data_IF_347789069793
#
_entry.id   IF_347789069793
#
_cell.length_a   1.000
_cell.length_b   1.000
_cell.length_c   1.000
_cell.angle_alpha   90.00
_cell.angle_beta   90.00
_cell.angle_gamma   90.00
#
_symmetry.space_group_name_H-M   'P 1'
#
loop_
_entity.id
_entity.type
_entity.pdbx_description
1 polymer ?
#
# COMPACT_ATOMS: atom_id res chain seq x y z
N UNK A 1 144.11 40.27 -11.72
CA UNK A 1 145.70 39.75 -11.12
C UNK A 1 145.38 39.07 -12.29
N UNK A 2 146.33 38.71 -13.79
CA UNK A 2 148.01 38.05 -13.38
C UNK A 2 148.47 37.21 -12.96
N UNK A 3 149.25 36.30 -13.13
CA UNK A 3 150.28 36.66 -14.27
C UNK A 3 150.10 34.33 -14.36
N UNK A 4 150.82 33.93 -15.55
CA UNK A 4 151.84 33.15 -16.64
C UNK A 4 152.72 32.33 -14.92
N UNK A 5 153.62 31.31 -15.24
CA UNK A 5 153.74 30.50 -16.49
C UNK A 5 153.96 28.85 -16.53
N UNK A 6 154.09 27.57 -17.15
CA UNK A 6 155.60 27.43 -17.22
C UNK A 6 155.17 26.12 -18.15
N UNK A 7 156.21 25.78 -19.01
CA UNK A 7 156.01 24.24 -19.94
C UNK A 7 156.52 23.26 -19.35
N UNK A 8 155.98 21.76 -19.23
CA UNK A 8 156.81 21.01 -18.67
C UNK A 8 156.38 19.58 -19.39
N UNK A 9 157.46 19.14 -20.03
CA UNK A 9 157.74 18.00 -20.72
C UNK A 9 156.44 17.03 -21.25
N UNK A 10 156.06 15.93 -21.79
CA UNK A 10 154.81 15.12 -22.01
C UNK A 10 156.28 14.27 -21.46
N UNK A 11 155.28 13.11 -20.45
CA UNK A 11 155.94 11.95 -19.81
C UNK A 11 155.25 10.85 -21.29
N UNK A 12 156.18 9.89 -21.85
CA UNK A 12 155.14 8.57 -22.04
C UNK A 12 154.69 7.59 -21.23
N UNK A 13 153.21 7.22 -22.00
CA UNK A 13 152.12 6.84 -21.10
C UNK A 13 152.95 4.92 -21.34
N UNK A 14 152.93 4.67 -20.51
CA UNK A 14 153.61 3.34 -19.92
C UNK A 14 152.48 2.15 -20.65
N UNK A 15 152.52 1.13 -20.79
CA UNK A 15 152.04 0.33 -21.92
C UNK A 15 150.64 0.09 -20.81
N UNK A 16 150.95 -0.45 -19.91
CA UNK A 16 150.60 -0.41 -18.19
C UNK A 16 149.46 0.40 -18.08
N UNK A 17 149.95 1.89 -18.43
CA UNK A 17 148.61 3.01 -17.57
C UNK A 17 147.63 3.43 -19.23
N UNK A 18 148.22 2.67 -20.32
CA UNK A 18 147.14 2.73 -21.53
C UNK A 18 145.82 1.83 -21.70
N UNK A 19 146.51 0.29 -21.03
CA UNK A 19 145.42 -0.81 -20.91
C UNK A 19 144.72 -0.01 -19.53
N UNK A 20 145.50 0.16 -18.79
CA UNK A 20 144.66 0.70 -17.15
C UNK A 20 143.17 1.36 -17.56
N UNK A 21 143.43 2.72 -18.52
CA UNK A 21 142.51 3.62 -18.59
C UNK A 21 141.52 3.32 -19.81
N UNK A 22 142.21 2.26 -20.35
CA UNK A 22 141.08 1.38 -21.52
C UNK A 22 140.39 0.83 -20.52
N UNK A 23 140.12 0.24 -19.79
CA UNK A 23 139.87 -0.90 -18.80
C UNK A 23 138.82 -0.23 -18.30
N UNK A 24 139.53 0.93 -17.67
CA UNK A 24 138.52 1.75 -16.49
C UNK A 24 137.26 2.75 -17.34
N UNK A 25 137.83 3.08 -19.20
CA UNK A 25 136.51 3.49 -19.66
C UNK A 25 135.91 2.54 -19.79
N UNK A 26 135.96 0.96 -20.39
CA UNK A 26 135.15 -0.17 -20.73
C UNK A 26 134.46 -0.34 -19.33
N UNK A 27 135.11 -0.14 -18.54
CA UNK A 27 134.17 -0.09 -16.89
C UNK A 27 132.81 0.71 -16.83
N UNK A 28 133.59 1.98 -17.02
CA UNK A 28 132.03 3.03 -17.07
C UNK A 28 131.51 3.44 -18.02
N UNK A 29 131.76 2.47 -19.56
CA UNK A 29 130.57 2.32 -20.30
C UNK A 29 130.25 1.47 -20.34
N UNK A 30 130.21 0.36 -19.38
CA UNK A 30 129.38 -0.87 -18.80
C UNK A 30 128.85 -0.37 -18.00
N UNK A 31 129.31 0.20 -17.00
CA UNK A 31 128.43 0.89 -16.00
C UNK A 31 127.46 1.87 -16.12
N UNK A 32 127.77 2.89 -17.46
CA UNK A 32 126.58 3.71 -17.97
C UNK A 32 125.28 2.94 -18.55
N UNK A 33 125.87 1.86 -19.38
CA UNK A 33 124.98 1.11 -20.59
C UNK A 33 123.96 0.19 -19.12
N UNK A 34 124.67 -0.06 -18.28
CA UNK A 34 123.54 -0.80 -17.10
C UNK A 34 123.01 0.11 -16.34
N UNK A 35 123.24 1.25 -16.19
CA UNK A 35 122.78 2.07 -15.05
C UNK A 35 121.19 2.99 -16.59
N UNK A 36 121.55 3.09 -17.80
CA UNK A 36 120.38 3.20 -18.74
C UNK A 36 119.88 2.26 -18.68
N UNK A 37 120.22 0.67 -18.29
CA UNK A 37 119.15 -0.23 -18.53
C UNK A 37 118.53 -0.68 -17.13
N UNK A 38 119.20 -0.10 -16.28
CA UNK A 38 118.56 -0.07 -15.05
C UNK A 38 117.24 0.74 -14.92
N UNK A 39 117.41 2.41 -15.64
CA UNK A 39 116.57 3.17 -15.63
C UNK A 39 115.62 2.77 -16.58
N UNK A 40 115.62 2.84 -18.09
CA UNK A 40 114.39 2.43 -19.04
C UNK A 40 113.70 1.22 -18.51
N UNK A 41 114.38 -0.19 -17.40
CA UNK A 41 113.54 -1.01 -17.18
C UNK A 41 112.40 -0.53 -15.80
N UNK A 42 113.26 1.02 -15.27
CA UNK A 42 112.39 1.43 -13.68
C UNK A 42 111.07 2.11 -14.47
N UNK A 43 111.31 2.98 -15.91
CA UNK A 43 110.43 3.92 -16.53
C UNK A 43 109.74 2.29 -16.91
N UNK A 44 110.05 1.38 -17.70
CA UNK A 44 108.92 0.73 -18.47
C UNK A 44 107.69 -0.25 -17.07
N UNK A 45 108.98 -0.13 -15.41
CA UNK A 45 107.97 -0.33 -14.53
C UNK A 45 107.16 0.53 -14.03
N UNK A 46 107.18 1.83 -14.19
CA UNK A 46 106.66 3.19 -13.74
C UNK A 46 105.66 3.28 -14.99
N UNK A 47 105.74 2.78 -16.14
CA UNK A 47 104.77 2.83 -16.96
C UNK A 47 103.78 1.78 -16.56
N UNK A 48 104.13 0.63 -16.27
CA UNK A 48 103.12 -0.60 -15.92
C UNK A 48 102.61 -0.34 -14.54
N UNK A 49 103.12 0.56 -13.53
CA UNK A 49 102.24 0.97 -12.57
C UNK A 49 100.77 1.79 -12.70
N UNK A 50 101.46 2.79 -13.55
CA UNK A 50 100.24 4.17 -13.98
C UNK A 50 99.70 3.80 -15.27
N UNK A 51 99.85 2.37 -15.72
CA UNK A 51 98.95 1.42 -16.94
C UNK A 51 97.63 0.60 -15.89
N UNK A 52 98.36 0.22 -15.15
CA UNK A 52 98.03 -0.49 -13.82
C UNK A 52 96.80 0.36 -13.10
N UNK A 53 97.01 1.20 -12.31
CA UNK A 53 96.18 2.50 -11.65
C UNK A 53 95.04 2.88 -12.39
N UNK A 54 95.52 3.41 -13.82
CA UNK A 54 94.34 3.76 -14.89
C UNK A 54 93.83 2.40 -14.70
N UNK A 55 93.82 1.03 -14.82
CA UNK A 55 93.02 0.53 -15.30
C UNK A 55 92.07 0.17 -13.62
N UNK A 56 92.68 0.31 -12.78
CA UNK A 56 91.87 -0.07 -11.67
C UNK A 56 91.20 1.50 -11.55
N UNK A 57 91.26 2.43 -11.22
CA UNK A 57 90.07 3.88 -11.36
C UNK A 57 89.43 3.39 -12.77
N UNK A 58 89.89 3.21 -13.80
CA UNK A 58 88.21 2.56 -14.70
C UNK A 58 87.39 1.90 -14.32
N UNK A 59 88.22 0.68 -13.94
CA UNK A 59 87.10 -0.43 -13.16
C UNK A 59 86.15 0.26 -12.17
N UNK A 60 86.67 1.32 -11.40
CA UNK A 60 86.25 1.40 -10.34
C UNK A 60 85.39 2.62 -10.41
N UNK A 61 85.18 3.27 -12.12
CA UNK A 61 84.61 4.25 -11.94
C UNK A 61 83.63 3.56 -12.94
N UNK A 62 83.73 2.34 -13.52
CA UNK A 62 82.72 1.96 -14.68
C UNK A 62 81.66 1.31 -13.29
N UNK A 63 82.33 0.53 -12.12
CA UNK A 63 81.75 0.00 -10.80
C UNK A 63 80.39 1.16 -10.21
N UNK A 64 81.40 2.60 -9.82
CA UNK A 64 80.55 3.58 -9.69
C UNK A 64 78.86 4.35 -10.84
N UNK A 65 79.35 3.97 -11.75
CA UNK A 65 78.53 4.41 -12.64
C UNK A 65 77.36 3.37 -12.63
N UNK A 66 77.79 1.83 -12.86
CA UNK A 66 76.80 0.86 -13.29
C UNK A 66 75.97 0.60 -11.67
N UNK A 67 76.92 1.21 -10.48
CA UNK A 67 75.81 1.40 -9.49
C UNK A 67 74.97 2.60 -9.16
N UNK A 68 75.03 3.70 -9.74
CA UNK A 68 74.20 5.14 -9.86
C UNK A 68 73.19 4.70 -10.71
N UNK A 69 73.68 3.78 -11.98
CA UNK A 69 72.39 3.38 -13.18
C UNK A 69 71.47 2.67 -12.32
N UNK A 70 71.78 1.63 -11.37
CA UNK A 70 70.93 0.85 -10.80
C UNK A 70 70.21 1.70 -9.80
N UNK A 71 70.87 2.83 -9.34
CA UNK A 71 69.81 3.14 -7.91
C UNK A 71 68.91 4.20 -8.75
N UNK A 72 69.26 4.65 -9.69
CA UNK A 72 68.51 5.42 -10.75
C UNK A 72 66.98 4.20 -10.72
N UNK A 73 67.37 3.48 -11.64
CA UNK A 73 66.40 2.22 -12.39
C UNK A 73 65.55 1.80 -11.03
N UNK A 74 66.34 1.64 -10.12
CA UNK A 74 65.58 1.62 -8.45
C UNK A 74 64.48 2.24 -8.06
N UNK A 75 65.06 3.60 -8.02
CA UNK A 75 64.30 4.67 -7.73
C UNK A 75 63.25 4.85 -8.82
N UNK A 76 63.29 4.87 -9.99
CA UNK A 76 62.10 5.19 -11.20
C UNK A 76 61.41 4.05 -10.94
N UNK A 77 61.62 2.81 -10.16
CA UNK A 77 60.51 1.51 -10.25
C UNK A 77 59.65 1.79 -9.08
N UNK A 78 60.65 2.42 -7.81
CA UNK A 78 60.11 2.69 -6.31
C UNK A 78 58.97 4.00 -6.38
N UNK A 79 59.34 4.68 -7.55
CA UNK A 79 58.01 6.06 -8.14
C UNK A 79 56.83 5.82 -8.83
N UNK A 80 57.10 4.12 -9.74
CA UNK A 80 55.66 3.95 -10.50
C UNK A 80 55.45 2.91 -9.85
N UNK A 81 55.51 2.27 -8.45
CA UNK A 81 55.19 1.76 -7.68
C UNK A 81 54.32 2.48 -6.71
N UNK A 82 54.48 3.72 -6.34
CA UNK A 82 53.68 4.32 -5.69
C UNK A 82 52.55 5.00 -6.20
N UNK A 83 52.53 5.47 -7.51
CA UNK A 83 52.03 5.65 -8.34
C UNK A 83 50.39 4.98 -8.54
N UNK A 84 51.18 3.58 -8.64
CA UNK A 84 50.29 2.26 -8.94
C UNK A 84 49.56 2.42 -7.77
N UNK A 85 50.12 2.37 -6.35
CA UNK A 85 49.67 2.29 -4.79
C UNK A 85 48.65 3.51 -4.50
N UNK A 86 48.87 4.60 -4.72
CA UNK A 86 48.38 5.70 -4.65
C UNK A 86 46.77 5.50 -6.19
N UNK A 87 46.98 4.85 -6.53
CA UNK A 87 45.70 5.24 -7.93
C UNK A 87 44.82 3.64 -7.37
N UNK A 88 45.42 2.45 -7.07
CA UNK A 88 45.03 1.76 -6.20
C UNK A 88 44.29 2.26 -4.84
N UNK A 89 44.60 3.34 -4.05
CA UNK A 89 43.99 3.77 -2.74
C UNK A 89 42.96 4.39 -2.94
N UNK A 90 42.53 5.25 -3.91
CA UNK A 90 41.88 6.13 -4.95
C UNK A 90 40.54 5.23 -5.44
N UNK A 91 41.07 3.92 -6.10
CA UNK A 91 39.97 3.04 -6.60
C UNK A 91 39.38 2.59 -5.42
N UNK A 92 40.22 1.77 -4.22
CA UNK A 92 39.58 1.14 -3.28
C UNK A 92 38.60 2.37 -2.50
N UNK A 93 39.04 3.71 -1.83
CA UNK A 93 38.29 4.38 -1.43
C UNK A 93 36.34 4.66 -1.97
N UNK A 94 37.11 4.52 -3.43
CA UNK A 94 35.77 5.20 -4.63
C UNK A 94 35.16 3.78 -4.50
N UNK A 95 35.19 2.72 -4.12
CA UNK A 95 34.51 1.80 -4.24
C UNK A 95 34.11 1.12 -2.85
N UNK A 96 34.95 1.67 -1.97
CA UNK A 96 34.12 1.68 -0.59
C UNK A 96 32.86 2.40 -0.87
N UNK A 97 32.56 3.60 -1.22
CA UNK A 97 31.85 4.75 -0.79
C UNK A 97 30.81 3.77 -1.75
N UNK A 98 31.09 3.08 -2.64
CA UNK A 98 29.77 3.08 -3.88
C UNK A 98 29.26 1.67 -2.72
N UNK A 99 30.00 0.50 -1.91
CA UNK A 99 29.08 -0.31 -1.25
C UNK A 99 28.86 0.31 -0.24
N UNK A 100 28.49 0.96 0.67
CA UNK A 100 28.22 1.89 1.40
C UNK A 100 27.14 2.33 1.14
N UNK A 101 26.87 3.02 -0.17
CA UNK A 101 25.86 3.46 -1.02
C UNK A 101 24.78 2.58 -1.09
N UNK A 102 25.28 1.24 -1.78
CA UNK A 102 24.35 0.23 -2.31
C UNK A 102 23.94 -1.04 -0.97
N UNK A 103 24.79 -0.49 0.47
CA UNK A 103 23.63 -1.11 1.39
C UNK A 103 22.75 -0.47 2.39
N UNK A 104 23.08 1.10 1.51
CA UNK A 104 21.62 2.16 2.37
C UNK A 104 20.28 1.51 1.50
N UNK A 105 20.79 1.36 0.01
CA UNK A 105 20.08 1.26 -0.78
C UNK A 105 19.08 -0.01 -0.50
N UNK A 106 20.11 -1.24 0.21
CA UNK A 106 19.79 -2.39 0.07
C UNK A 106 18.75 -2.65 1.21
N UNK A 107 18.86 -1.94 2.21
CA UNK A 107 18.19 -1.40 3.22
C UNK A 107 17.01 -0.93 3.47
N UNK A 108 16.88 0.30 2.39
CA UNK A 108 15.58 0.64 2.09
C UNK A 108 14.87 0.11 1.22
N UNK A 109 14.97 -0.80 0.48
CA UNK A 109 14.29 -2.18 -0.10
C UNK A 109 13.52 -2.88 0.97
N UNK A 110 14.49 -3.89 1.89
CA UNK A 110 14.48 -4.20 3.09
C UNK A 110 13.13 -3.99 3.44
N UNK A 111 13.25 -2.51 3.59
CA UNK A 111 12.23 -1.96 4.35
C UNK A 111 10.92 -1.64 3.96
N UNK A 112 11.16 -1.85 2.85
CA UNK A 112 9.70 -1.36 1.43
C UNK A 112 9.39 -2.75 1.02
N UNK A 113 9.76 -3.46 0.84
CA UNK A 113 9.57 -5.27 0.87
C UNK A 113 8.91 -5.83 2.16
N UNK A 114 9.43 -5.25 3.20
CA UNK A 114 8.62 -5.71 4.47
C UNK A 114 7.47 -5.14 4.94
N UNK A 115 7.17 -3.79 4.60
CA UNK A 115 6.12 -2.93 4.38
C UNK A 115 5.02 -3.47 3.38
N UNK A 116 5.54 -3.74 1.96
CA UNK A 116 4.41 -4.01 0.98
C UNK A 116 4.26 -5.83 1.28
N UNK A 117 4.90 -6.45 2.19
CA UNK A 117 4.82 -7.95 2.61
C UNK A 117 3.79 -8.15 3.99
N UNK A 118 3.93 -7.16 4.61
CA UNK A 118 2.83 -6.73 5.63
C UNK A 118 1.14 -6.63 5.41
N UNK A 119 0.92 -5.43 4.28
CA UNK A 119 -0.29 -5.06 3.61
C UNK A 119 -0.67 -6.04 2.63
N UNK A 120 -0.06 -7.12 1.90
CA UNK A 120 -0.48 -7.96 1.39
C UNK A 120 -0.86 -9.08 2.31
N UNK A 121 -0.47 -9.19 3.48
CA UNK A 121 -1.21 -10.17 4.95
C UNK A 121 -1.98 -9.53 5.29
N UNK A 122 -2.23 -8.19 5.29
CA UNK A 122 -3.86 -7.50 5.84
C UNK A 122 -4.54 -7.82 4.97
N UNK A 123 -4.36 -7.34 3.61
CA UNK A 123 -5.24 -7.82 2.20
C UNK A 123 -5.69 -8.83 2.51
N UNK A 124 -4.58 -9.99 2.17
CA UNK A 124 -5.14 -11.61 2.19
C UNK A 124 -5.98 -11.78 3.30
N UNK A 125 -6.08 -11.14 4.94
CA UNK A 125 -6.59 -11.42 5.73
C UNK A 125 -7.80 -10.94 5.71
N UNK A 126 -8.30 -9.94 5.30
CA UNK A 126 -9.59 -8.77 4.81
C UNK A 126 -10.43 -9.64 3.76
N UNK A 127 -9.50 -10.05 2.83
CA UNK A 127 -10.28 -11.38 1.81
C UNK A 127 -10.70 -12.32 2.10
N UNK A 128 -10.45 -13.04 3.44
CA UNK A 128 -11.09 -14.27 3.70
C UNK A 128 -12.04 -14.07 4.97
N UNK A 129 -12.05 -12.74 5.84
CA UNK A 129 -12.68 -12.01 5.64
C UNK A 129 -13.99 -11.74 5.39
N UNK A 130 -14.10 -11.09 3.92
CA UNK A 130 -14.85 -10.64 3.44
C UNK A 130 -15.90 -12.12 2.50
N UNK A 131 -14.97 -13.28 2.46
CA UNK A 131 -15.12 -14.36 2.44
C UNK A 131 -16.39 -15.06 2.82
N UNK A 132 -16.21 -15.14 4.53
CA UNK A 132 -16.53 -15.66 5.37
C UNK A 132 -17.88 -14.98 5.45
N UNK A 133 -18.44 -13.93 5.20
CA UNK A 133 -19.20 -12.91 5.10
C UNK A 133 -20.27 -13.33 3.87
N UNK A 134 -19.63 -13.08 3.32
CA UNK A 134 -20.61 -13.46 1.55
C UNK A 134 -21.03 -14.92 1.81
N UNK A 135 -20.43 -16.36 2.18
CA UNK A 135 -20.93 -17.34 2.64
C UNK A 135 -21.71 -17.51 3.66
N UNK A 136 -21.55 -16.81 4.68
CA UNK A 136 -23.18 -16.67 5.63
C UNK A 136 -24.47 -15.61 5.10
N UNK A 137 -24.03 -14.36 3.68
CA UNK A 137 -25.56 -14.30 3.69
C UNK A 137 -25.82 -15.12 2.10
N UNK A 138 -25.35 -16.02 1.70
CA UNK A 138 -25.63 -17.04 0.48
C UNK A 138 -26.37 -18.09 1.50
N UNK A 139 -26.04 -18.37 2.49
CA UNK A 139 -26.71 -19.55 3.54
C UNK A 139 -27.68 -19.08 3.81
N UNK A 140 -27.96 -17.72 4.17
CA UNK A 140 -29.53 -16.93 4.54
C UNK A 140 -30.13 -16.44 3.62
N UNK A 141 -29.37 -16.01 2.24
CA UNK A 141 -30.41 -15.94 1.01
C UNK A 141 -30.95 -17.53 0.71
N UNK A 142 -30.57 -18.52 0.95
CA UNK A 142 -30.90 -20.16 0.63
C UNK A 142 -31.76 -20.25 1.79
N UNK A 143 -31.72 -19.86 2.46
CA UNK A 143 -32.66 -20.56 3.99
C UNK A 143 -33.93 -19.32 3.53
N UNK A 144 -34.38 -18.05 3.47
CA UNK A 144 -35.11 -17.31 2.94
C UNK A 144 -35.61 -17.78 1.43
N UNK A 145 -35.04 -18.17 0.42
CA UNK A 145 -35.45 -18.82 -0.44
C UNK A 145 -36.54 -19.83 -0.23
N UNK A 146 -35.80 -20.90 0.77
CA UNK A 146 -36.70 -22.13 0.98
C UNK A 146 -37.87 -21.78 1.62
N UNK A 147 -37.55 -20.75 2.64
CA UNK A 147 -38.63 -20.52 3.64
C UNK A 147 -39.86 -19.47 2.97
N UNK A 148 -39.87 -18.77 1.29
CA UNK A 148 -40.42 -18.49 0.70
C UNK A 148 -41.47 -19.32 -0.29
N UNK A 149 -40.50 -20.65 -0.34
CA UNK A 149 -41.11 -21.62 -1.50
C UNK A 149 -42.26 -22.63 -0.98
N UNK A 150 -42.05 -23.09 0.77
CA UNK A 150 -42.55 -23.29 2.10
C UNK A 150 -43.59 -22.37 1.71
N UNK A 151 -43.99 -21.39 1.95
CA UNK A 151 -44.97 -20.10 1.97
C UNK A 151 -45.61 -20.62 1.15
N UNK A 152 -44.86 -20.42 -0.11
CA UNK A 152 -45.77 -20.41 -1.51
C UNK A 152 -46.49 -22.07 -1.79
N UNK A 153 -45.82 -23.13 -1.36
CA UNK A 153 -46.56 -24.36 -1.20
C UNK A 153 -47.92 -24.62 -0.17
N UNK A 154 -47.65 -23.99 0.59
CA UNK A 154 -48.35 -23.67 1.67
C UNK A 154 -49.71 -23.23 1.31
N UNK A 155 -49.55 -22.08 0.32
CA UNK A 155 -50.32 -21.12 -0.10
C UNK A 155 -51.70 -21.48 -1.57
N UNK A 156 -50.66 -22.73 -2.34
CA UNK A 156 -51.12 -23.51 -2.95
C UNK A 156 -52.05 -24.48 -2.40
N UNK A 157 -51.36 -25.42 -1.54
CA UNK A 157 -52.47 -26.63 -0.65
C UNK A 157 -53.49 -26.61 -0.56
N UNK A 158 -53.48 -24.90 0.27
CA UNK A 158 -55.06 -24.29 0.76
C UNK A 158 -55.51 -23.93 -0.37
N UNK A 159 -55.30 -23.92 -1.68
CA UNK A 159 -56.05 -23.96 -2.65
C UNK A 159 -55.57 -22.42 -3.83
N UNK A 160 -55.21 -21.43 -2.71
CA UNK A 160 -55.10 -20.02 -3.11
C UNK A 160 -54.11 -19.71 -3.96
N UNK A 161 -54.28 -18.48 -4.54
CA UNK A 161 -53.27 -17.80 -5.44
C UNK A 161 -52.96 -16.85 -5.41
N UNK A 162 -51.61 -15.69 -5.35
CA UNK A 162 -51.20 -14.77 -5.33
C UNK A 162 -51.72 -14.48 -7.06
N UNK A 163 -52.21 -12.91 -6.66
CA UNK A 163 -52.03 -12.04 -7.89
C UNK A 163 -51.73 -10.72 -7.63
N UNK A 164 -50.58 -10.51 -8.40
CA UNK A 164 -50.00 -9.35 -8.35
C UNK A 164 -50.74 -8.11 -8.81
N UNK A 165 -50.48 -7.15 -8.34
CA UNK A 165 -51.11 -5.85 -8.47
C UNK A 165 -50.68 -5.25 -9.85
N UNK A 166 -51.41 -4.37 -11.27
CA UNK A 166 -50.57 -4.31 -12.02
C UNK A 166 -50.34 -3.20 -11.94
N UNK A 167 -48.41 -3.24 -12.54
CA UNK A 167 -48.15 -1.74 -12.00
C UNK A 167 -48.75 -0.62 -12.76
N UNK A 168 -49.81 -0.56 -13.20
CA UNK A 168 -50.30 0.69 -13.82
C UNK A 168 -50.77 2.24 -12.43
N UNK A 169 -49.87 2.31 -11.79
CA UNK A 169 -49.20 3.73 -11.69
C UNK A 169 -48.17 4.14 -11.45
N UNK A 170 -46.69 3.69 -12.26
CA UNK A 170 -45.45 4.01 -12.31
C UNK A 170 -45.68 5.66 -12.49
N UNK A 171 -45.93 6.68 -11.33
CA UNK A 171 -45.73 8.19 -11.66
C UNK A 171 -45.54 9.02 -9.96
N UNK A 172 -44.59 8.15 -9.40
CA UNK A 172 -44.12 9.29 -8.71
C UNK A 172 -42.47 8.88 -8.40
N UNK A 173 -42.12 9.42 -9.02
CA UNK A 173 -40.11 9.60 -8.71
C UNK A 173 -39.36 9.32 -7.10
N UNK A 174 -38.63 8.60 -6.73
CA UNK A 174 -37.81 8.70 -5.98
C UNK A 174 -37.56 9.56 -4.80
N UNK A 175 -38.39 9.83 -3.58
CA UNK A 175 -38.46 10.94 -3.04
C UNK A 175 -38.02 10.14 -1.48
N UNK A 176 -36.42 9.94 -1.34
CA UNK A 176 -36.42 9.50 -0.12
C UNK A 176 -36.70 10.26 1.12
N UNK A 177 -38.09 9.30 1.20
CA UNK A 177 -38.61 10.32 3.05
C UNK A 177 -38.99 8.64 3.81
N UNK A 178 -38.26 8.58 5.03
CA UNK A 178 -38.36 7.69 6.33
C UNK A 178 -40.16 8.30 6.60
N UNK A 179 -41.02 7.70 6.21
CA UNK A 179 -42.41 7.00 6.18
C UNK A 179 -42.72 6.02 5.91
N UNK A 180 -43.39 4.99 6.49
CA UNK A 180 -43.58 3.40 6.39
C UNK A 180 -45.18 3.62 5.31
N UNK A 181 -45.07 3.68 4.44
CA UNK A 181 -45.56 3.65 2.99
C UNK A 181 -45.86 1.73 2.96
N UNK A 182 -46.40 1.23 3.80
CA UNK A 182 -46.92 -0.41 3.23
C UNK A 182 -47.70 -0.03 1.47
N UNK A 183 -46.26 -0.34 0.66
CA UNK A 183 -46.10 -0.81 -0.42
C UNK A 183 -47.26 -2.21 -0.31
N UNK A 184 -48.30 -1.71 -1.19
CA UNK A 184 -49.35 -2.69 -1.06
C UNK A 184 -48.93 -3.91 -1.62
N UNK A 185 -48.77 -5.45 -1.11
CA UNK A 185 -48.38 -6.14 -1.44
C UNK A 185 -49.21 -6.93 -2.30
N UNK A 186 -48.69 -8.29 -3.06
CA UNK A 186 -49.78 -9.28 -4.14
C UNK A 186 -51.12 -9.58 -2.86
N UNK A 187 -51.99 -9.89 -3.88
CA UNK A 187 -53.37 -9.87 -3.51
C UNK A 187 -53.84 -11.66 -3.11
N UNK A 188 -54.24 -12.24 -2.34
CA UNK A 188 -54.47 -13.75 -1.86
C UNK A 188 -55.77 -13.68 -2.64
N UNK A 189 -55.79 -14.43 -3.53
CA UNK A 189 -57.25 -15.17 -3.68
C UNK A 189 -57.43 -16.58 -3.87
N UNK A 190 -58.69 -17.04 -3.74
CA UNK A 190 -58.98 -18.74 -4.09
C UNK A 190 -58.56 -18.93 -5.48
N UNK A 191 -58.08 -19.54 -5.85
CA UNK A 191 -57.76 -20.03 -7.27
C UNK A 191 -59.34 -20.88 -7.67
N UNK A 192 -60.24 -21.23 -6.93
CA UNK A 192 -61.89 -21.37 -7.77
C UNK A 192 -62.12 -19.95 -8.29
N UNK A 193 -61.90 -18.93 -7.17
CA UNK A 193 -62.90 -17.95 -7.38
C UNK A 193 -62.16 -16.98 -8.45
N UNK A 194 -60.68 -17.21 -9.13
CA UNK A 194 -59.83 -16.61 -9.98
C UNK A 194 -60.43 -17.69 -11.60
N UNK A 195 -60.38 -18.68 -11.34
CA UNK A 195 -61.24 -19.46 -12.44
C UNK A 195 -62.88 -19.41 -12.80
N UNK A 196 -63.36 -19.00 -11.73
CA UNK A 196 -64.59 -18.57 -12.06
C UNK A 196 -65.09 -17.30 -12.60
N UNK A 197 -64.14 -16.11 -12.16
CA UNK A 197 -64.24 -15.05 -12.86
C UNK A 197 -63.74 -14.97 -14.26
N UNK A 198 -62.40 -15.75 -14.48
CA UNK A 198 -61.90 -16.02 -16.11
C UNK A 198 -62.51 -16.91 -17.02
N UNK A 199 -63.66 -17.38 -16.76
CA UNK A 199 -64.60 -18.16 -17.30
C UNK A 199 -65.48 -17.51 -17.77
N UNK A 200 -65.89 -16.78 -16.77
CA UNK A 200 -67.20 -15.44 -16.98
C UNK A 200 -66.72 -14.69 -18.16
N UNK A 201 -65.04 -14.05 -17.70
CA UNK A 201 -64.90 -13.04 -18.74
C UNK A 201 -63.70 -12.83 -19.24
N UNK A 202 -63.69 -14.20 -20.50
CA UNK A 202 -62.20 -14.36 -20.82
C UNK A 202 -62.07 -13.21 -21.78
N UNK A 203 -60.32 -13.02 -21.63
CA UNK A 203 -59.86 -12.32 -22.97
C UNK A 203 -59.76 -10.61 -22.40
N UNK A 204 -59.78 -10.69 -21.04
CA UNK A 204 -59.52 -9.43 -20.09
C UNK A 204 -58.04 -9.14 -19.57
N UNK A 205 -57.53 -8.56 -19.47
CA UNK A 205 -55.42 -8.46 -19.10
C UNK A 205 -55.56 -8.74 -17.60
N UNK A 206 -56.56 -8.25 -16.97
CA UNK A 206 -55.93 -8.24 -15.02
C UNK A 206 -57.53 -8.74 -14.78
N UNK A 207 -57.31 -8.68 -13.15
CA UNK A 207 -59.01 -9.41 -12.54
C UNK A 207 -59.29 -8.20 -12.55
N UNK A 208 -59.36 -6.78 -12.65
CA UNK A 208 -59.60 -5.40 -12.14
C UNK A 208 -60.55 -5.36 -13.13
N UNK A 209 -60.22 -5.33 -14.54
CA UNK A 209 -61.10 -5.26 -15.60
C UNK A 209 -62.18 -6.28 -15.98
N UNK A 210 -61.48 -7.42 -15.33
CA UNK A 210 -62.86 -8.62 -15.07
C UNK A 210 -63.75 -8.37 -14.17
N UNK A 211 -63.43 -7.76 -13.50
CA UNK A 211 -64.44 -7.51 -12.27
C UNK A 211 -65.38 -6.76 -12.87
N UNK A 212 -64.82 -5.48 -13.35
CA UNK A 212 -65.09 -3.98 -13.82
C UNK A 212 -66.38 -4.77 -15.13
N UNK A 213 -66.09 -5.44 -16.13
CA UNK A 213 -67.21 -5.93 -16.91
C UNK A 213 -68.10 -6.47 -16.71
N UNK A 214 -67.84 -6.93 -15.36
CA UNK A 214 -68.98 -8.37 -14.51
C UNK A 214 -69.75 -6.93 -14.17
N UNK A 215 -69.73 -6.33 -13.55
CA UNK A 215 -70.42 -5.00 -12.66
C UNK A 215 -71.27 -4.14 -13.55
N UNK A 216 -70.92 -3.97 -14.96
CA UNK A 216 -71.25 -3.68 -16.22
C UNK A 216 -72.27 -4.32 -17.13
N UNK A 217 -72.18 -5.51 -16.91
CA UNK A 217 -73.09 -6.57 -17.29
C UNK A 217 -74.30 -6.99 -16.36
N UNK A 218 -73.71 -7.16 -15.08
CA UNK A 218 -74.70 -7.02 -14.04
C UNK A 218 -75.58 -5.87 -13.89
N UNK A 219 -74.99 -4.51 -14.28
CA UNK A 219 -75.61 -3.06 -14.33
C UNK A 219 -76.77 -3.28 -15.51
N UNK A 220 -76.54 -3.73 -16.32
CA UNK A 220 -77.42 -3.86 -17.60
C UNK A 220 -78.45 -4.95 -17.17
N UNK A 221 -78.75 -6.33 -17.02
CA UNK A 221 -79.62 -6.91 -16.93
C UNK A 221 -80.10 -6.60 -15.57
N UNK A 222 -79.94 -5.48 -14.62
CA UNK A 222 -80.35 -5.27 -13.77
C UNK A 222 -81.51 -4.30 -14.14
N UNK A 223 -81.21 -3.35 -15.23
CA UNK A 223 -82.21 -2.24 -16.41
C UNK A 223 -83.12 -3.22 -16.52
N UNK A 224 -82.55 -3.95 -17.65
CA UNK A 224 -83.24 -4.91 -18.63
C UNK A 224 -84.92 -5.64 -17.68
N UNK A 225 -84.25 -5.97 -16.54
CA UNK A 225 -85.57 -6.13 -14.95
C UNK A 225 -86.06 -5.41 -14.76
N UNK A 226 -85.33 -4.22 -14.34
CA UNK A 226 -86.55 -3.17 -13.90
C UNK A 226 -87.60 -2.87 -14.83
N UNK A 227 -87.05 -2.54 -16.79
CA UNK A 227 -88.00 -2.24 -17.59
C UNK A 227 -89.24 -3.43 -17.79
N UNK A 228 -88.26 -4.39 -17.65
CA UNK A 228 -89.68 -6.04 -17.48
C UNK A 228 -90.76 -5.60 -16.42
N UNK A 229 -89.96 -5.56 -15.39
CA UNK A 229 -90.82 -5.49 -13.76
C UNK A 229 -92.20 -4.65 -14.27
N UNK A 230 -91.48 -3.09 -14.85
CA UNK A 230 -92.41 -1.85 -15.09
C UNK A 230 -93.76 -2.43 -15.93
N UNK A 231 -93.22 -3.46 -17.13
CA UNK A 231 -94.18 -3.67 -18.17
C UNK A 231 -94.95 -4.74 -17.34
N UNK A 232 -94.96 -5.69 -16.39
CA UNK A 232 -95.87 -6.81 -16.04
C UNK A 232 -96.49 -6.08 -14.99
N UNK A 233 -96.11 -4.51 -14.40
CA UNK A 233 -96.59 -3.89 -13.79
C UNK A 233 -97.86 -3.25 -14.33
N UNK A 234 -97.36 -2.68 -15.39
CA UNK A 234 -98.43 -1.71 -16.11
C UNK A 234 -99.24 -2.97 -16.61
N UNK A 235 -98.99 -4.05 -17.15
CA UNK A 235 -100.03 -4.66 -17.26
C UNK A 235 -101.33 -5.18 -16.57
N UNK A 236 -100.56 -5.71 -15.18
CA UNK A 236 -101.09 -5.54 -13.46
C UNK A 236 -101.80 -4.34 -13.33
N UNK A 237 -101.65 -3.36 -13.42
CA UNK A 237 -102.16 -2.20 -13.30
C UNK A 237 -103.43 -2.43 -13.94
N UNK A 238 -103.42 -2.14 -15.23
CA UNK A 238 -104.45 -2.37 -16.17
C UNK A 238 -105.55 -3.62 -15.80
N UNK A 239 -105.44 -4.55 -15.42
CA UNK A 239 -105.74 -5.60 -14.55
C UNK A 239 -106.91 -5.37 -13.48
N UNK A 240 -105.63 -4.97 -12.29
CA UNK A 240 -105.97 -3.98 -11.31
C UNK A 240 -106.55 -2.99 -11.19
N UNK A 241 -106.84 -2.23 -12.41
CA UNK A 241 -108.21 -1.45 -12.23
C UNK A 241 -109.69 -1.53 -12.52
N UNK A 242 -109.63 -2.90 -13.06
CA UNK A 242 -110.75 -3.72 -12.73
C UNK A 242 -111.43 -4.55 -11.37
N UNK A 243 -110.37 -4.33 -10.94
CA UNK A 243 -110.24 -5.26 -9.35
C UNK A 243 -111.14 -4.38 -7.51
N UNK A 244 -109.80 -3.10 -7.70
CA UNK A 244 -110.25 -2.75 -6.57
C UNK A 244 -111.49 -1.41 -5.76
N UNK A 245 -112.33 -2.55 -6.17
CA UNK A 245 -113.32 -1.85 -4.69
C UNK A 245 -112.70 -3.10 -3.73
N UNK A 246 -112.34 -2.31 -2.76
CA UNK A 246 -112.49 -3.05 -1.61
C UNK A 246 -111.19 -3.46 -1.09
N UNK A 247 -110.66 -2.32 -0.05
CA UNK A 247 -110.24 -3.00 1.52
C UNK A 247 -109.13 -1.71 2.01
N UNK A 248 -109.72 -2.12 3.79
CA UNK A 248 -109.36 -1.14 4.59
C UNK A 248 -107.65 -2.14 4.87
N UNK A 249 -107.16 -1.84 5.81
CA UNK A 249 -105.82 -2.33 6.54
C UNK A 249 -106.02 -2.96 7.61
N UNK A 250 -104.92 -4.04 7.81
CA UNK A 250 -104.82 -4.78 9.33
C UNK A 250 -103.46 -4.86 9.77
N UNK A 251 -103.55 -5.04 10.99
CA UNK A 251 -102.29 -4.80 12.07
C UNK A 251 -101.31 -5.79 11.87
N UNK A 252 -99.95 -5.94 12.11
CA UNK A 252 -99.05 -6.37 12.22
C UNK A 252 -97.40 -6.07 13.02
N UNK A 253 -97.72 -5.04 13.69
CA UNK A 253 -96.54 -3.80 14.32
C UNK A 253 -95.77 -4.89 15.48
N UNK A 254 -96.32 -6.16 16.18
CA UNK A 254 -96.26 -6.64 17.43
C UNK A 254 -94.70 -7.18 17.31
N UNK A 255 -94.52 -7.92 16.52
CA UNK A 255 -93.24 -9.17 16.49
C UNK A 255 -92.10 -8.41 16.40
N UNK A 256 -92.09 -7.33 15.11
CA UNK A 256 -91.32 -6.83 14.43
C UNK A 256 -90.25 -5.83 15.67
N UNK A 257 -91.15 -5.61 16.74
CA UNK A 257 -90.59 -4.74 17.74
C UNK A 257 -89.94 -5.54 18.77
N UNK A 258 -90.62 -6.97 19.11
CA UNK A 258 -89.17 -7.66 19.80
C UNK A 258 -88.36 -8.30 19.38
N UNK A 259 -87.82 -8.18 17.81
CA UNK A 259 -86.52 -8.62 17.37
C UNK A 259 -85.87 -7.26 17.37
N UNK A 260 -86.31 -5.89 17.46
CA UNK A 260 -85.62 -4.92 17.66
C UNK A 260 -84.84 -4.95 18.83
N UNK A 261 -85.53 -4.98 19.91
CA UNK A 261 -85.21 -5.39 21.47
C UNK A 261 -84.35 -6.25 21.62
N UNK A 262 -83.96 -7.22 21.09
CA UNK A 262 -83.24 -8.42 21.09
C UNK A 262 -81.58 -8.12 20.15
N UNK A 263 -81.57 -7.27 18.88
CA UNK A 263 -80.29 -7.13 18.61
C UNK A 263 -79.87 -5.58 18.66
N UNK A 264 -80.65 -4.64 20.04
CA UNK A 264 -80.47 -3.81 20.85
C UNK A 264 -79.81 -4.24 22.01
N UNK A 265 -80.03 -5.19 22.54
CA UNK A 265 -79.32 -6.03 23.67
C UNK A 265 -78.03 -6.74 23.14
N UNK A 266 -77.87 -7.16 22.31
CA UNK A 266 -76.44 -7.67 21.26
C UNK A 266 -75.48 -6.54 20.81
N UNK A 267 -75.92 -5.79 20.51
CA UNK A 267 -75.40 -4.11 19.80
C UNK A 267 -75.19 -3.95 21.58
N UNK A 268 -75.49 -3.62 22.26
CA UNK A 268 -74.94 -3.27 23.68
C UNK A 268 -73.55 -4.01 24.64
N UNK A 269 -74.10 -5.22 24.41
CA UNK A 269 -72.93 -6.23 24.77
C UNK A 269 -71.93 -6.41 23.88
N UNK A 270 -71.91 -6.17 22.50
CA UNK A 270 -70.68 -5.80 21.72
C UNK A 270 -70.01 -4.62 22.04
N UNK A 271 -70.97 -3.61 22.50
CA UNK A 271 -70.24 -2.23 22.27
C UNK A 271 -69.63 -2.39 23.66
N UNK A 272 -69.85 -2.78 24.98
CA UNK A 272 -69.46 -3.25 26.28
C UNK A 272 -67.86 -3.76 26.22
N UNK A 273 -68.13 -4.49 24.86
CA UNK A 273 -66.65 -5.59 25.06
C UNK A 273 -65.65 -4.86 24.12
N UNK A 274 -66.04 -3.99 22.95
CA UNK A 274 -65.00 -3.15 22.31
C UNK A 274 -64.66 -2.11 23.04
N UNK A 275 -65.54 -1.34 24.05
CA UNK A 275 -64.80 -0.44 25.41
C UNK A 275 -64.16 -1.15 26.36
N UNK A 276 -64.22 -2.23 26.57
CA UNK A 276 -63.17 -2.96 27.38
C UNK A 276 -61.77 -3.06 26.72
N UNK A 277 -61.74 -3.38 25.47
CA UNK A 277 -60.66 -3.94 24.36
C UNK A 277 -60.12 -2.11 24.03
N UNK A 278 -60.62 -1.38 24.33
CA UNK A 278 -60.05 -0.22 24.01
C UNK A 278 -59.15 0.73 25.07
N UNK A 279 -59.85 0.47 26.50
CA UNK A 279 -59.33 0.65 27.77
C UNK A 279 -57.77 -0.40 28.02
N UNK A 280 -57.55 -1.61 27.22
CA UNK A 280 -56.74 -2.59 27.29
C UNK A 280 -55.42 -1.84 25.89
N UNK A 281 -56.25 -1.65 25.16
CA UNK A 281 -55.40 -1.31 24.04
C UNK A 281 -54.38 0.86 24.12
N UNK A 282 -55.32 1.37 25.34
CA UNK A 282 -54.84 2.25 25.90
C UNK A 282 -53.82 1.94 26.71
N UNK A 283 -53.93 1.64 27.52
CA UNK A 283 -53.14 0.86 28.53
C UNK A 283 -51.63 0.66 27.92
N UNK A 284 -51.88 -0.44 26.69
CA UNK A 284 -50.31 -0.60 25.57
C UNK A 284 -49.79 0.47 25.10
N UNK A 285 -50.59 1.65 24.31
CA UNK A 285 -50.12 2.56 24.05
C UNK A 285 -49.38 3.49 25.18
N UNK A 286 -49.78 3.60 26.38
CA UNK A 286 -49.26 4.12 27.61
C UNK A 286 -47.31 3.87 27.49
N UNK A 287 -48.04 2.34 27.44
CA UNK A 287 -46.45 1.05 27.40
C UNK A 287 -45.63 1.61 26.58
N UNK A 288 -46.02 1.58 25.61
CA UNK A 288 -45.09 1.55 24.36
C UNK A 288 -44.14 2.90 24.17
N UNK A 289 -45.10 4.23 24.54
CA UNK A 289 -44.89 5.74 24.72
C UNK A 289 -43.64 5.45 25.25
N UNK A 290 -44.33 5.18 26.90
CA UNK A 290 -43.05 5.34 27.59
C UNK A 290 -41.78 4.31 27.40
N UNK A 291 -41.72 3.65 26.84
CA UNK A 291 -40.62 2.31 26.18
C UNK A 291 -40.03 3.72 25.14
N UNK A 292 -40.73 3.91 24.22
CA UNK A 292 -40.24 5.04 23.04
C UNK A 292 -39.26 5.96 23.67
N UNK A 293 -40.36 6.58 24.59
CA UNK A 293 -39.12 7.77 25.15
C UNK A 293 -38.17 7.27 26.04
N UNK A 294 -37.52 6.06 26.79
CA UNK A 294 -36.25 5.90 27.27
C UNK A 294 -35.12 5.49 26.18
N UNK A 295 -36.01 5.15 24.71
CA UNK A 295 -35.22 4.61 23.42
C UNK A 295 -34.42 6.00 23.04
N UNK A 296 -35.62 6.74 22.80
CA UNK A 296 -35.40 7.95 22.59
C UNK A 296 -33.99 8.96 23.46
N UNK A 297 -34.25 8.63 24.43
CA UNK A 297 -33.57 9.47 25.58
C UNK A 297 -31.79 9.16 25.47
N UNK A 298 -31.81 7.07 25.43
CA UNK A 298 -30.69 6.49 25.33
C UNK A 298 -30.01 6.92 24.09
N UNK A 299 -30.67 7.06 22.74
CA UNK A 299 -30.25 7.46 21.43
C UNK A 299 -29.56 8.62 21.67
N UNK A 300 -30.37 9.90 22.03
CA UNK A 300 -29.75 11.18 22.13
C UNK A 300 -28.50 11.06 23.59
N UNK A 301 -28.68 10.58 24.27
CA UNK A 301 -27.13 9.95 24.84
C UNK A 301 -26.24 9.72 24.42
N UNK A 302 -26.21 8.63 23.68
CA UNK A 302 -25.20 8.04 22.57
C UNK A 302 -24.57 8.85 21.59
N UNK A 303 -25.43 9.40 21.01
CA UNK A 303 -25.21 10.45 19.77
C UNK A 303 -24.07 11.87 20.93
N UNK A 304 -24.08 12.24 21.54
CA UNK A 304 -23.57 13.25 22.03
C UNK A 304 -22.20 12.25 23.04
N UNK A 305 -22.04 11.15 23.37
CA UNK A 305 -21.25 10.79 23.63
C UNK A 305 -20.24 10.22 22.35
N UNK A 306 -20.65 10.11 21.49
CA UNK A 306 -20.34 9.31 20.05
C UNK A 306 -19.53 11.07 19.39
N UNK A 307 -19.85 12.06 19.75
CA UNK A 307 -19.70 13.57 18.98
C UNK A 307 -18.42 13.85 19.97
N UNK A 308 -18.57 13.82 21.84
CA UNK A 308 -17.26 14.10 22.60
C UNK A 308 -16.39 13.09 22.32
N UNK A 309 -16.40 11.66 21.75
CA UNK A 309 -15.15 11.13 21.09
C UNK A 309 -14.71 11.48 19.87
N UNK A 310 -15.42 11.87 19.62
CA UNK A 310 -14.71 12.17 17.74
C UNK A 310 -13.85 13.79 17.95
N UNK A 311 -14.09 14.40 19.29
CA UNK A 311 -13.55 15.77 19.54
C UNK A 311 -12.44 14.72 20.26
N UNK A 312 -12.19 14.41 20.99
CA UNK A 312 -11.44 13.69 21.48
C UNK A 312 -9.95 13.26 20.88
N UNK A 313 -10.56 12.22 19.70
CA UNK A 313 -10.09 11.80 18.84
C UNK A 313 -8.98 12.58 17.61
N UNK A 314 -10.10 13.73 17.52
CA UNK A 314 -9.20 15.25 16.76
C UNK A 314 -8.18 15.58 17.43
N UNK A 315 -8.22 15.82 18.61
CA UNK A 315 -7.46 16.08 20.08
C UNK A 315 -6.51 15.60 19.99
N UNK A 316 -6.40 14.19 20.27
CA UNK A 316 -4.94 13.06 20.19
C UNK A 316 -4.37 12.67 19.09
N UNK A 317 -5.00 13.04 18.17
CA UNK A 317 -4.32 12.74 16.40
C UNK A 317 -3.73 14.20 16.43
N UNK A 318 -3.92 15.17 16.72
CA UNK A 318 -3.42 16.76 16.63
C UNK A 318 -1.82 16.82 17.82
N UNK A 319 -2.18 16.03 19.09
CA UNK A 319 -1.18 15.85 19.90
C UNK A 319 -0.10 15.10 19.27
N UNK A 320 -0.76 14.00 18.64
CA UNK A 320 0.34 13.01 18.34
C UNK A 320 1.41 13.44 17.44
N UNK A 321 0.53 14.52 16.09
CA UNK A 321 1.27 15.17 15.24
C UNK A 321 2.42 16.18 15.69
N UNK A 322 1.99 16.86 16.97
CA UNK A 322 2.87 17.89 17.89
C UNK A 322 3.85 17.04 18.35
N UNK A 323 3.82 16.22 18.87
CA UNK A 323 4.57 15.08 19.72
C UNK A 323 6.01 14.11 18.43
N UNK A 324 5.41 14.16 17.25
CA UNK A 324 5.86 13.51 16.39
C UNK A 324 7.02 14.67 15.18
N UNK A 325 6.30 15.69 15.81
CA UNK A 325 7.04 17.42 15.31
C UNK A 325 8.12 17.15 16.29
N UNK A 326 8.15 17.32 17.59
CA UNK A 326 9.03 17.75 18.57
C UNK A 326 10.04 16.65 18.65
N UNK A 327 9.63 15.52 18.58
CA UNK A 327 10.62 13.82 18.37
C UNK A 327 11.92 14.45 16.62
N UNK A 328 11.40 15.01 16.30
CA UNK A 328 12.06 14.91 14.46
C UNK A 328 12.99 16.18 15.15
N UNK A 329 12.33 17.16 15.81
CA UNK A 329 13.23 18.59 16.11
C UNK A 329 14.36 18.20 17.19
N UNK A 330 14.16 17.00 18.00
CA UNK A 330 15.13 16.54 18.91
C UNK A 330 16.06 15.73 17.88
N UNK A 331 15.73 14.87 17.38
CA UNK A 331 16.44 13.94 16.16
C UNK A 331 17.61 15.08 15.32
N UNK A 332 17.22 16.00 15.05
CA UNK A 332 18.16 16.81 14.38
C UNK A 332 19.04 16.95 15.27
N UNK A 333 18.57 17.92 16.04
CA UNK A 333 19.74 18.44 17.10
C UNK A 333 20.31 17.21 18.08
N UNK A 334 20.34 16.32 18.19
CA UNK A 334 21.13 15.21 18.13
C UNK A 334 21.89 14.61 17.25
N UNK A 335 21.22 14.69 15.94
CA UNK A 335 21.74 14.56 14.63
C UNK A 335 23.67 15.61 14.79
N UNK A 336 22.99 16.94 14.81
CA UNK A 336 24.25 18.06 15.36
C UNK A 336 24.92 17.95 16.04
N UNK A 337 24.45 17.45 17.45
CA UNK A 337 25.38 17.12 18.77
C UNK A 337 26.38 16.27 18.65
N UNK A 338 26.09 15.37 17.73
CA UNK A 338 26.85 14.27 17.52
C UNK A 338 27.76 14.71 16.38
N UNK A 339 27.67 15.43 15.35
CA UNK A 339 28.39 16.08 14.26
C UNK A 339 29.43 16.72 15.33
N UNK A 340 29.11 17.63 15.99
CA UNK A 340 29.83 18.51 16.70
C UNK A 340 31.01 17.76 17.67
N UNK A 341 30.54 16.62 18.33
CA UNK A 341 31.22 15.84 19.31
C UNK A 341 32.11 14.70 18.52
N UNK A 342 31.55 14.32 16.97
CA UNK A 342 32.87 13.76 16.18
C UNK A 342 33.74 14.50 16.13
N UNK A 343 33.41 15.80 15.50
CA UNK A 343 34.73 16.96 15.66
C UNK A 343 35.63 17.39 16.11
N UNK A 344 34.85 17.32 17.48
CA UNK A 344 35.63 17.52 18.81
C UNK A 344 37.14 16.34 19.07
N UNK A 345 36.33 14.87 19.09
CA UNK A 345 37.47 13.75 18.80
C UNK A 345 38.10 13.67 17.91
N UNK A 346 37.71 14.12 16.56
CA UNK A 346 39.02 13.92 15.56
C UNK A 346 40.18 14.92 15.65
N UNK A 347 39.45 15.84 16.74
CA UNK A 347 40.13 17.40 16.95
C UNK A 347 41.64 16.83 17.92
N UNK A 348 40.49 15.93 19.43
CA UNK A 348 41.72 15.07 19.84
C UNK A 348 42.53 13.80 19.41
N UNK A 349 42.13 13.48 18.06
CA UNK A 349 43.52 12.72 18.51
C UNK A 349 44.22 13.39 17.04
N UNK A 350 44.26 14.47 16.64
CA UNK A 350 44.98 15.02 15.79
C UNK A 350 46.36 16.06 16.46
N UNK A 351 46.66 16.08 17.85
CA UNK A 351 47.36 16.69 18.32
C UNK A 351 48.61 15.79 18.58
N UNK A 352 50.01 15.88 18.03
CA UNK A 352 50.99 15.14 18.86
C UNK A 352 51.24 15.23 19.79
N UNK A 353 51.75 14.61 20.61
CA UNK A 353 52.02 14.93 21.69
C UNK A 353 53.80 15.70 21.76
#
# INVERSE_FOLDING_TARGET
MSSYPSSGRRRPITRTEAEERALDKISREAEARMKLKRETREQARQGRYQLLEKKVEEDAEAFRHDTADKVIELQDRVQQVMFLYSQLDNEKSTLLYEVDLLKDELEEKDASLNLSSRECRDLTSEVKALKRTIDSLHATQQQLKHEISQRDQLIQENGLCLVEEDPEEEGSESSNNASGEIRSGPYLFKRETIRLVDRVVPGAANLDEKIQKLIDTNKKMRKDYEELEQTIYTQRHARNARDSANVMPNQGVDDVNKDAAKQLAEMKLKMQDLERENTNQQGNVIRMEGQMKRYKSNADAAEKELDELKTQMRQTKKELRDKENALDEQKETNKHLQSRLEKMRMQRTGRPL
#
